data_IF_244244184014
#
_entry.id   IF_244244184014
#
_cell.length_a   1.000
_cell.length_b   1.000
_cell.length_c   1.000
_cell.angle_alpha   90.00
_cell.angle_beta   90.00
_cell.angle_gamma   90.00
#
_symmetry.space_group_name_H-M   'P 1'
#
loop_
_entity.id
_entity.type
_entity.pdbx_description
1 polymer ?
#
# COMPACT_ATOMS: atom_id res chain seq x y z
N UNK A 1 -11.63 -12.64 9.83
CA UNK A 1 -11.72 -11.96 11.49
C UNK A 1 -12.74 -12.60 11.90
N UNK A 2 -14.09 -12.91 11.18
CA UNK A 2 -15.37 -13.37 11.85
C UNK A 2 -15.17 -14.85 12.13
N UNK A 3 -14.22 -15.94 11.63
CA UNK A 3 -13.90 -16.98 11.87
C UNK A 3 -13.08 -17.22 12.99
N UNK A 4 -12.50 -16.23 13.22
CA UNK A 4 -11.78 -16.52 14.63
C UNK A 4 -11.51 -16.27 15.72
N UNK A 5 -12.04 -17.02 16.51
CA UNK A 5 -12.49 -16.43 18.64
C UNK A 5 -11.35 -15.26 19.10
N UNK A 6 -10.48 -16.35 18.74
CA UNK A 6 -8.66 -14.76 19.10
C UNK A 6 -8.97 -13.83 18.50
N UNK A 7 -8.94 -13.65 17.14
CA UNK A 7 -8.66 -12.17 16.56
C UNK A 7 -10.53 -11.34 17.15
N UNK A 8 -11.55 -12.09 17.44
CA UNK A 8 -12.76 -11.27 17.63
C UNK A 8 -12.47 -10.89 18.89
N UNK A 9 -11.93 -11.58 20.16
CA UNK A 9 -11.66 -11.35 21.66
C UNK A 9 -10.68 -10.24 21.60
N UNK A 10 -9.13 -10.22 20.98
CA UNK A 10 -8.25 -9.31 21.25
C UNK A 10 -8.22 -7.77 20.26
N UNK A 11 -8.93 -8.10 18.66
CA UNK A 11 -8.86 -6.80 18.24
C UNK A 11 -10.20 -6.41 18.06
N UNK A 12 -10.30 -5.14 17.47
CA UNK A 12 -11.35 -4.61 16.38
C UNK A 12 -11.35 -4.23 14.79
N UNK A 13 -12.22 -4.26 13.91
CA UNK A 13 -11.96 -4.16 12.66
C UNK A 13 -12.65 -2.65 12.43
N UNK A 14 -11.25 -2.21 11.57
CA UNK A 14 -11.71 -0.73 10.93
C UNK A 14 -12.11 -0.81 9.64
N UNK A 15 -12.84 -0.85 9.14
CA UNK A 15 -13.24 -1.11 7.28
C UNK A 15 -13.09 1.11 6.85
N UNK A 16 -12.14 1.17 6.10
CA UNK A 16 -11.81 2.59 5.65
C UNK A 16 -12.28 2.17 4.19
N UNK A 17 -13.31 2.19 3.99
CA UNK A 17 -13.94 2.12 2.56
C UNK A 17 -14.27 3.65 2.05
N UNK A 18 -14.85 3.10 0.71
CA UNK A 18 -15.01 5.24 -0.31
C UNK A 18 -16.04 5.53 1.15
N UNK A 19 -15.42 7.19 0.45
CA UNK A 19 -17.01 7.77 1.27
C UNK A 19 -17.89 7.76 0.62
N UNK A 20 -19.36 7.90 1.27
CA UNK A 20 -20.36 7.79 1.23
C UNK A 20 -21.64 8.79 2.11
N UNK A 21 -22.48 9.34 1.13
CA UNK A 21 -23.39 10.48 1.78
C UNK A 21 -24.35 9.38 2.22
N UNK A 22 -24.89 8.52 1.62
CA UNK A 22 -25.74 7.79 2.25
C UNK A 22 -26.07 6.54 1.20
N UNK A 23 -26.33 5.22 1.85
CA UNK A 23 -25.82 3.43 1.01
C UNK A 23 -26.84 3.79 -0.22
N UNK A 24 -28.57 4.55 0.00
CA UNK A 24 -29.06 4.36 -1.11
C UNK A 24 -28.82 5.04 -2.42
N UNK A 25 -28.02 6.26 -2.27
CA UNK A 25 -27.41 7.09 -3.22
C UNK A 25 -26.39 6.17 -3.99
N UNK A 26 -25.66 5.21 -3.17
CA UNK A 26 -24.41 4.62 -4.23
C UNK A 26 -25.17 3.31 -5.41
N UNK A 27 -23.94 3.03 -6.47
CA UNK A 27 -24.09 2.25 -7.50
C UNK A 27 -24.24 0.82 -6.73
N UNK A 28 -25.04 0.11 -7.72
CA UNK A 28 -25.68 -1.07 -7.60
C UNK A 28 -24.28 -1.97 -6.74
N UNK A 29 -23.21 -2.17 -7.92
CA UNK A 29 -21.68 -2.78 -6.83
C UNK A 29 -21.52 -2.57 -5.63
N UNK A 30 -21.42 -1.14 -5.07
CA UNK A 30 -20.78 -0.51 -4.02
C UNK A 30 -22.06 -0.87 -2.94
N UNK A 31 -23.35 -1.31 -3.40
CA UNK A 31 -24.56 -1.62 -2.43
C UNK A 31 -24.36 -2.78 -2.10
N UNK A 32 -24.16 -3.61 -2.76
CA UNK A 32 -23.73 -5.70 -2.83
C UNK A 32 -22.46 -5.76 -1.58
N UNK A 33 -21.63 -4.69 -1.64
CA UNK A 33 -20.38 -5.00 -0.98
C UNK A 33 -20.93 -4.38 0.71
N UNK A 34 -21.64 -3.42 0.64
CA UNK A 34 -22.24 -3.56 1.69
C UNK A 34 -23.10 -4.52 2.55
N UNK A 35 -24.17 -4.97 1.83
CA UNK A 35 -25.06 -5.67 1.72
C UNK A 35 -23.94 -7.39 2.41
N UNK A 36 -22.96 -7.17 1.84
CA UNK A 36 -22.38 -8.36 2.55
C UNK A 36 -21.41 -8.35 3.44
N UNK A 37 -21.30 -6.84 3.67
CA UNK A 37 -20.30 -6.93 4.89
C UNK A 37 -21.68 -6.84 5.97
N UNK A 38 -22.75 -6.54 5.94
CA UNK A 38 -23.78 -6.79 6.84
C UNK A 38 -24.00 -8.57 7.33
N UNK A 39 -24.00 -8.89 6.34
CA UNK A 39 -24.13 -10.57 6.35
C UNK A 39 -23.16 -10.90 7.09
N UNK A 40 -21.95 -10.67 7.08
CA UNK A 40 -21.05 -11.00 7.76
C UNK A 40 -20.87 -10.78 9.08
N UNK A 41 -21.45 -9.95 9.67
CA UNK A 41 -21.68 -8.81 11.01
C UNK A 41 -22.47 -9.70 11.24
N UNK A 42 -23.98 -10.24 10.86
CA UNK A 42 -24.72 -10.84 11.26
C UNK A 42 -24.62 -12.03 11.39
N UNK A 43 -23.72 -12.61 10.33
CA UNK A 43 -23.96 -14.16 10.59
C UNK A 43 -22.45 -14.51 11.97
N UNK A 44 -21.88 -13.74 12.34
CA UNK A 44 -20.43 -13.99 12.73
C UNK A 44 -20.46 -13.19 14.12
N UNK A 45 -21.74 -12.48 14.60
CA UNK A 45 -22.38 -11.65 15.64
C UNK A 45 -21.34 -10.63 15.56
N UNK A 46 -20.60 -9.85 15.09
CA UNK A 46 -19.67 -8.94 14.64
C UNK A 46 -19.86 -7.77 15.49
N UNK A 47 -21.15 -7.37 16.25
CA UNK A 47 -21.87 -5.89 16.33
C UNK A 47 -20.98 -5.75 17.68
N UNK A 48 -20.76 -3.94 17.18
CA UNK A 48 -19.58 -3.49 18.02
C UNK A 48 -17.81 -3.40 18.11
N UNK A 49 -17.71 -4.65 16.64
CA UNK A 49 -16.68 -5.52 16.87
C UNK A 49 -16.14 -4.33 15.20
N UNK A 50 -17.59 -4.51 14.49
CA UNK A 50 -16.20 -3.73 12.96
C UNK A 50 -16.84 -2.50 13.35
N UNK A 51 -16.14 -1.19 12.15
CA UNK A 51 -16.23 0.18 12.46
C UNK A 51 -16.24 0.44 10.80
N UNK A 52 -17.13 1.24 10.08
CA UNK A 52 -16.91 1.53 8.73
C UNK A 52 -17.55 2.87 8.67
N UNK A 53 -16.19 4.12 8.88
CA UNK A 53 -16.51 5.20 8.61
C UNK A 53 -17.34 5.52 7.31
N UNK A 54 -18.42 6.55 7.68
CA UNK A 54 -18.81 6.91 6.78
C UNK A 54 -18.43 8.18 5.89
N UNK A 55 -17.57 8.79 6.25
CA UNK A 55 -16.64 10.03 5.47
C UNK A 55 -15.75 9.83 6.29
N UNK A 56 -14.31 9.87 5.81
CA UNK A 56 -12.94 10.26 6.23
C UNK A 56 -12.46 11.55 5.00
N UNK A 57 -11.33 12.07 5.51
CA UNK A 57 -10.69 13.36 4.32
C UNK A 57 -8.89 11.91 4.52
N UNK A 58 -8.58 12.46 3.20
CA UNK A 58 -7.08 12.36 3.34
C UNK A 58 -6.07 12.44 4.60
N UNK A 59 -6.36 13.67 5.20
CA UNK A 59 -5.42 13.96 6.33
C UNK A 59 -5.89 13.36 7.80
N UNK A 60 -7.01 12.89 7.77
CA UNK A 60 -7.37 11.84 8.79
C UNK A 60 -6.79 10.60 8.69
N UNK A 61 -6.32 10.30 7.70
CA UNK A 61 -6.03 8.39 7.43
C UNK A 61 -4.82 8.67 7.99
N UNK A 62 -4.01 9.08 8.31
CA UNK A 62 -2.72 9.45 9.55
C UNK A 62 -2.80 9.19 10.65
N UNK A 63 -3.69 9.99 11.28
CA UNK A 63 -4.64 9.75 12.41
C UNK A 63 -4.92 8.35 12.84
N UNK A 64 -5.62 7.97 11.73
CA UNK A 64 -6.34 6.21 12.06
C UNK A 64 -5.26 5.38 12.09
N UNK A 65 -4.23 5.49 11.41
CA UNK A 65 -2.86 5.00 11.68
C UNK A 65 -1.88 4.87 13.29
N UNK A 66 -1.99 6.20 13.24
CA UNK A 66 -1.50 6.23 14.54
C UNK A 66 -2.23 5.90 15.63
N UNK A 67 -3.51 6.38 15.90
CA UNK A 67 -4.47 5.33 17.03
C UNK A 67 -3.95 4.12 16.82
N UNK A 68 -4.05 3.68 15.59
CA UNK A 68 -4.14 1.76 15.58
C UNK A 68 -2.59 1.16 16.00
N UNK A 69 -1.62 2.12 15.99
CA UNK A 69 -0.19 1.93 16.30
C UNK A 69 -0.30 1.92 17.94
N UNK A 70 -1.30 2.72 18.72
CA UNK A 70 -1.15 2.91 20.32
C UNK A 70 -1.71 2.05 20.54
N UNK A 71 -2.58 1.39 19.70
CA UNK A 71 -3.51 -0.30 20.28
C UNK A 71 -3.10 -1.25 19.76
N UNK A 72 -1.86 -1.31 18.88
CA UNK A 72 -1.21 -2.64 18.69
C UNK A 72 -1.51 -3.13 17.58
N UNK A 73 -2.20 -2.29 16.61
CA UNK A 73 -2.83 -2.97 15.79
C UNK A 73 -2.12 -3.33 14.38
N UNK A 74 -2.54 -4.04 13.15
CA UNK A 74 -2.19 -4.02 12.38
C UNK A 74 -2.39 -3.21 10.98
N UNK A 75 -2.10 -3.24 9.95
CA UNK A 75 -2.41 -2.51 8.65
C UNK A 75 -2.73 -3.81 7.66
N UNK A 76 -4.24 -4.24 7.34
CA UNK A 76 -4.47 -5.28 6.49
C UNK A 76 -4.61 -4.85 5.11
N UNK A 77 -4.07 -5.52 3.94
CA UNK A 77 -3.89 -5.31 2.32
C UNK A 77 -4.52 -6.36 2.16
N UNK A 78 -5.89 -6.93 1.84
CA UNK A 78 -6.50 -8.06 1.43
C UNK A 78 -6.53 -8.09 -0.52
N UNK A 79 -5.62 -7.08 -0.96
CA UNK A 79 -6.08 -6.95 -2.52
C UNK A 79 -5.58 -8.39 -2.87
N UNK A 80 -6.41 -8.32 -4.19
CA UNK A 80 -6.33 -9.67 -4.69
C UNK A 80 -4.95 -9.28 -5.43
N UNK A 81 -4.29 -8.47 -6.34
CA UNK A 81 -3.40 -7.92 -6.49
C UNK A 81 -3.25 -6.10 -6.28
N UNK A 82 -1.55 -6.03 -5.68
CA UNK A 82 -1.51 -4.67 -5.00
C UNK A 82 0.07 -4.61 -6.09
N UNK A 83 -0.50 -3.42 -7.36
CA UNK A 83 0.73 -3.08 -8.23
C UNK A 83 1.87 -2.23 -7.58
N UNK A 84 1.54 -1.32 -6.40
CA UNK A 84 2.36 -0.74 -5.45
C UNK A 84 2.73 -0.54 -4.21
N UNK A 85 1.26 -0.78 -3.49
CA UNK A 85 1.14 -0.43 -1.85
C UNK A 85 2.10 0.43 -1.31
N UNK A 86 1.32 2.33 -1.97
CA UNK A 86 1.24 3.46 -1.01
C UNK A 86 0.40 3.31 -0.03
N UNK A 87 -0.54 2.69 0.58
CA UNK A 87 -1.11 2.66 1.46
C UNK A 87 -0.27 1.68 2.77
N UNK A 88 0.39 1.41 2.01
CA UNK A 88 1.14 0.34 3.25
C UNK A 88 2.41 0.83 3.74
N UNK A 89 2.66 1.89 2.49
CA UNK A 89 3.93 2.64 3.06
C UNK A 89 3.66 3.67 3.75
N UNK A 90 3.01 4.24 3.81
CA UNK A 90 1.66 5.02 4.89
C UNK A 90 1.69 4.84 6.22
N UNK A 91 0.86 3.35 6.25
CA UNK A 91 0.81 2.36 7.29
C UNK A 91 2.09 2.42 8.02
N UNK A 92 3.02 1.70 7.13
CA UNK A 92 4.68 1.76 7.51
C UNK A 92 5.42 2.78 8.75
N UNK A 93 4.68 3.62 7.42
CA UNK A 93 5.74 5.52 8.23
C UNK A 93 4.95 5.58 9.30
N UNK A 94 3.92 5.69 9.54
CA UNK A 94 3.08 5.62 11.12
C UNK A 94 3.68 4.49 11.90
N UNK A 95 4.33 3.46 11.82
CA UNK A 95 5.04 2.07 12.19
C UNK A 95 3.95 1.17 12.71
N UNK A 96 2.95 1.47 11.60
CA UNK A 96 1.47 0.49 11.55
C UNK A 96 2.48 -0.93 10.98
N UNK A 97 2.72 -2.09 11.62
CA UNK A 97 3.21 -3.30 11.04
C UNK A 97 2.00 -3.92 9.31
N UNK A 98 2.36 -4.53 8.69
CA UNK A 98 1.12 -4.55 7.55
C UNK A 98 1.10 -6.04 7.43
N UNK A 99 0.14 -6.53 7.47
CA UNK A 99 -0.30 -7.86 6.39
C UNK A 99 -1.02 -8.08 5.50
N UNK A 100 -0.28 -8.42 3.99
CA UNK A 100 -0.46 -8.01 2.65
C UNK A 100 -0.59 -9.21 1.97
N UNK A 101 -1.49 -8.84 0.87
CA UNK A 101 -1.01 -10.13 -0.74
C UNK A 101 0.33 -10.42 -0.62
N UNK A 102 0.44 -11.29 -1.02
CA UNK A 102 1.96 -11.89 -1.38
C UNK A 102 1.78 -11.80 -2.75
N UNK A 103 1.88 -10.18 -3.72
CA UNK A 103 1.67 -9.77 -5.23
C UNK A 103 1.61 -9.01 -5.51
N UNK A 104 2.45 -8.46 -6.03
CA UNK A 104 2.68 -7.09 -6.69
C UNK A 104 3.95 -6.37 -5.93
N UNK A 105 3.45 -5.12 -5.77
CA UNK A 105 4.11 -4.10 -4.48
C UNK A 105 4.95 -4.75 -3.52
N UNK A 106 3.64 -5.34 -2.41
CA UNK A 106 3.90 -5.69 -1.02
C UNK A 106 4.92 -6.48 -1.27
N UNK A 107 5.71 -7.08 -1.90
CA UNK A 107 7.17 -8.03 -1.90
C UNK A 107 7.96 -7.18 -1.91
N UNK A 108 8.45 -5.97 -2.82
CA UNK A 108 9.34 -5.19 -2.43
C UNK A 108 9.32 -4.25 -1.22
N UNK A 109 8.10 -3.83 -0.57
CA UNK A 109 7.92 -3.35 0.57
C UNK A 109 8.41 -4.17 1.75
N UNK A 110 8.27 -5.27 1.43
CA UNK A 110 8.35 -6.55 2.71
C UNK A 110 10.07 -6.45 2.45
N UNK A 111 10.80 -7.01 1.22
CA UNK A 111 11.66 -6.87 1.43
C UNK A 111 13.07 -5.78 1.85
N UNK A 112 12.62 -4.75 1.93
CA UNK A 112 12.64 -3.49 2.16
C UNK A 112 12.66 -3.38 3.63
N UNK A 113 11.57 -3.66 3.93
CA UNK A 113 10.87 -2.80 5.14
C UNK A 113 10.95 -3.86 6.67
N UNK A 114 10.53 -5.08 5.89
CA UNK A 114 11.14 -6.27 7.20
C UNK A 114 9.56 -5.72 8.28
N UNK A 115 8.37 -4.78 7.74
CA UNK A 115 7.74 -4.60 8.60
C UNK A 115 6.20 -5.63 8.96
N UNK A 116 6.10 -6.63 8.77
CA UNK A 116 4.89 -7.18 8.51
C UNK A 116 5.64 -9.00 7.83
N UNK A 117 3.79 -9.53 7.36
CA UNK A 117 3.89 -10.64 6.76
C UNK A 117 2.78 -10.52 5.84
N UNK A 118 3.60 -11.60 4.83
CA UNK A 118 2.93 -11.40 3.30
C UNK A 118 2.01 -12.68 3.51
N UNK A 119 0.47 -12.91 2.22
CA UNK A 119 0.28 -14.06 2.23
C UNK A 119 -0.90 -14.46 1.39
N UNK A 120 -0.65 -15.60 0.97
CA UNK A 120 -2.08 -15.45 0.13
C UNK A 120 -3.15 -15.09 0.46
N UNK A 121 -4.35 -14.05 0.23
CA UNK A 121 -5.22 -13.42 0.22
C UNK A 121 -6.44 -14.14 0.03
N UNK A 122 -6.75 -14.98 -1.35
CA UNK A 122 -7.54 -15.93 -1.52
C UNK A 122 -7.70 -17.25 -0.71
N UNK A 123 -6.66 -17.32 -0.18
CA UNK A 123 -6.92 -18.83 1.20
C UNK A 123 -7.22 -17.82 2.81
N UNK A 124 -8.69 -17.64 2.82
CA UNK A 124 -9.23 -17.34 3.80
C UNK A 124 -8.32 -18.04 5.16
N UNK A 125 -7.76 -19.15 5.54
CA UNK A 125 -7.18 -20.28 6.22
C UNK A 125 -5.90 -19.06 6.33
N UNK A 126 -5.29 -19.34 5.23
CA UNK A 126 -3.42 -18.24 5.28
C UNK A 126 -3.83 -17.12 5.65
N UNK A 127 -5.11 -16.62 5.13
CA UNK A 127 -4.78 -14.83 5.80
C UNK A 127 -5.52 -14.83 7.37
N UNK A 128 -6.14 -15.82 7.79
CA UNK A 128 -6.49 -15.86 9.02
C UNK A 128 -5.02 -16.13 10.01
N UNK A 129 -4.70 -17.09 9.78
CA UNK A 129 -3.25 -17.87 10.55
C UNK A 129 -2.51 -16.65 10.43
N UNK A 130 -1.96 -15.54 9.45
CA UNK A 130 -1.03 -14.73 9.20
C UNK A 130 -1.03 -13.72 10.33
N UNK A 131 -2.50 -13.21 10.11
CA UNK A 131 -3.42 -11.96 11.22
C UNK A 131 -3.56 -12.47 12.99
N UNK A 132 -3.21 -13.84 13.03
CA UNK A 132 -3.13 -14.25 14.40
C UNK A 132 -1.69 -14.96 14.49
N UNK A 133 -0.80 -15.08 14.45
CA UNK A 133 0.49 -15.05 14.44
C UNK A 133 1.04 -13.33 14.38
N UNK A 134 0.79 -12.66 13.41
CA UNK A 134 1.17 -11.36 13.16
C UNK A 134 0.93 -10.57 14.58
N UNK A 135 -0.10 -10.85 15.87
CA UNK A 135 -0.63 -10.31 16.79
C UNK A 135 -0.45 -11.28 18.14
N UNK A 136 0.14 -12.34 18.07
CA UNK A 136 0.66 -13.14 18.91
C UNK A 136 1.96 -13.03 19.88
N UNK A 137 2.84 -11.88 19.14
CA UNK A 137 3.91 -11.34 19.64
C UNK A 137 4.77 -10.23 19.50
N UNK A 138 4.36 -9.34 20.64
CA UNK A 138 4.28 -8.28 20.97
C UNK A 138 6.14 -7.47 21.00
N UNK A 139 6.77 -8.23 20.92
CA UNK A 139 7.88 -8.06 20.78
C UNK A 139 8.46 -7.68 19.43
N UNK A 140 8.30 -8.92 18.19
CA UNK A 140 8.21 -9.09 16.89
C UNK A 140 7.54 -7.96 16.21
N UNK A 141 6.25 -7.20 17.03
CA UNK A 141 5.34 -6.41 16.63
C UNK A 141 5.99 -4.83 16.95
N UNK A 142 7.08 -5.00 18.00
CA UNK A 142 7.24 -3.68 18.14
C UNK A 142 8.59 -3.62 17.10
N UNK A 143 9.28 -4.72 16.77
CA UNK A 143 10.82 -4.60 15.96
C UNK A 143 10.18 -4.27 14.33
N UNK A 144 8.62 -4.64 13.93
CA UNK A 144 8.14 -3.90 12.77
C UNK A 144 7.85 -2.63 12.66
N UNK A 145 6.93 -2.45 13.50
CA UNK A 145 6.78 -1.09 13.73
C UNK A 145 7.73 -0.22 13.28
N UNK A 146 9.17 -0.33 14.24
CA UNK A 146 10.17 0.64 14.22
C UNK A 146 11.22 0.49 12.60
N UNK A 147 11.19 -0.99 11.94
CA UNK A 147 11.53 -1.30 10.78
C UNK A 147 10.85 -0.38 9.67
N UNK A 148 9.23 -0.70 10.06
CA UNK A 148 8.81 0.47 9.10
C UNK A 148 9.29 1.93 8.64
N UNK A 149 9.06 2.44 10.30
CA UNK A 149 9.20 3.92 9.60
C UNK A 149 10.97 3.90 9.82
N UNK A 150 11.90 3.40 10.18
CA UNK A 150 13.29 3.30 9.66
C UNK A 150 13.12 3.20 8.33
N UNK A 151 12.79 2.11 7.07
CA UNK A 151 12.69 1.80 6.11
C UNK A 151 12.37 2.93 5.01
N UNK A 152 11.16 2.84 5.50
CA UNK A 152 10.32 4.04 4.55
C UNK A 152 11.17 5.46 4.93
N UNK A 153 11.78 6.10 5.70
CA UNK A 153 12.57 7.12 5.34
C UNK A 153 13.66 6.95 4.41
N UNK A 154 14.56 5.92 5.07
CA UNK A 154 15.94 5.10 4.06
C UNK A 154 15.36 4.80 2.46
N UNK A 155 14.09 4.84 2.66
CA UNK A 155 14.15 3.67 1.11
C UNK A 155 12.73 4.42 0.10
N UNK A 156 12.00 5.10 0.35
CA UNK A 156 11.37 5.68 0.28
C UNK A 156 10.76 6.92 -0.50
N UNK A 157 11.50 7.52 0.49
CA UNK A 157 11.13 9.12 0.63
C UNK A 157 11.83 9.91 -0.48
N UNK A 158 11.20 10.85 -0.56
CA UNK A 158 11.16 12.02 -2.24
C UNK A 158 12.83 11.94 -2.27
N UNK A 159 13.38 12.51 -1.20
CA UNK A 159 15.10 12.64 -0.97
C UNK A 159 15.56 11.57 -1.93
N UNK A 160 15.44 10.55 -1.00
CA UNK A 160 16.15 9.04 -1.79
C UNK A 160 15.70 8.81 -2.84
N UNK A 161 14.33 8.98 -3.45
CA UNK A 161 14.16 9.19 -4.76
C UNK A 161 14.86 9.74 -5.79
N UNK A 162 14.59 11.23 -5.50
CA UNK A 162 15.00 12.18 -6.40
C UNK A 162 17.12 11.54 -6.54
N UNK A 163 17.45 12.06 -5.57
CA UNK A 163 19.22 11.52 -4.99
C UNK A 163 19.42 9.88 -6.02
N UNK A 164 19.03 9.12 -5.72
CA UNK A 164 18.70 7.59 -7.13
C UNK A 164 18.86 8.20 -8.38
N UNK A 165 17.51 8.78 -8.99
CA UNK A 165 17.00 8.64 -9.78
C UNK A 165 18.53 9.91 -10.67
N UNK A 166 18.71 11.04 -10.01
CA UNK A 166 20.28 11.79 -10.14
C UNK A 166 21.70 10.99 -10.46
N UNK A 167 21.93 9.90 -9.38
CA UNK A 167 22.68 9.26 -9.44
C UNK A 167 22.51 8.19 -10.84
N UNK A 168 21.50 7.51 -11.31
CA UNK A 168 21.12 6.44 -12.37
C UNK A 168 21.50 7.71 -13.15
N UNK A 169 21.18 9.16 -13.66
CA UNK A 169 21.28 9.63 -15.12
C UNK A 169 22.52 9.69 -14.91
N UNK A 170 23.42 10.25 -14.12
CA UNK A 170 24.56 10.88 -14.03
C UNK A 170 25.77 9.28 -14.89
N UNK A 171 25.04 8.50 -13.65
CA UNK A 171 25.64 7.47 -14.42
C UNK A 171 25.98 6.55 -15.44
N UNK A 172 24.39 6.65 -15.93
CA UNK A 172 24.00 6.81 -17.74
C UNK A 172 25.08 7.81 -18.52
N UNK A 173 24.81 9.11 -18.26
CA UNK A 173 25.77 10.03 -18.99
C UNK A 173 26.85 9.76 -19.10
N UNK A 174 27.75 9.25 -18.05
CA UNK A 174 29.53 9.16 -18.22
C UNK A 174 29.64 8.04 -18.60
N UNK A 175 29.05 6.69 -18.79
CA UNK A 175 28.90 5.54 -19.47
C UNK A 175 28.62 5.96 -20.91
N UNK A 176 27.78 7.19 -21.64
CA UNK A 176 27.90 7.62 -22.87
C UNK A 176 28.85 8.22 -23.16
N UNK A 177 29.63 8.97 -22.44
CA UNK A 177 31.04 9.99 -22.60
C UNK A 177 31.95 9.12 -22.94
N UNK A 178 32.26 8.13 -21.92
CA UNK A 178 33.41 6.77 -22.25
C UNK A 178 33.01 6.14 -23.80
N UNK A 179 31.73 5.80 -23.73
CA UNK A 179 31.59 4.97 -25.44
C UNK A 179 31.76 5.98 -26.44
N UNK A 180 31.82 7.48 -26.25
CA UNK A 180 32.42 8.05 -26.89
C UNK A 180 33.60 8.37 -27.30
N UNK A 181 34.55 8.78 -25.83
CA UNK A 181 35.60 8.74 -26.10
C UNK A 181 36.57 7.61 -26.62
N UNK A 182 35.80 6.33 -26.21
CA UNK A 182 36.76 4.77 -26.64
C UNK A 182 36.66 4.56 -28.38
N UNK A 183 35.91 5.63 -29.27
CA UNK A 183 35.95 5.58 -30.74
C UNK A 183 35.20 4.68 -31.40
N UNK A 184 34.36 4.20 -30.34
CA UNK A 184 32.99 3.16 -31.36
C UNK A 184 31.77 3.99 -31.62
N UNK A 185 32.02 4.34 -32.99
CA UNK A 185 30.90 4.83 -33.80
C UNK A 185 29.63 4.51 -32.93
N UNK A 186 28.50 5.70 -32.40
CA UNK A 186 27.22 5.39 -32.01
C UNK A 186 26.09 5.17 -33.35
N UNK A 187 26.64 4.55 -34.51
CA UNK A 187 25.89 3.97 -35.48
C UNK A 187 25.05 2.88 -35.21
N UNK A 188 24.91 2.54 -34.11
CA UNK A 188 24.03 0.97 -33.95
C UNK A 188 22.93 1.77 -33.38
N UNK A 189 22.85 3.02 -32.43
CA UNK A 189 21.66 2.94 -31.72
C UNK A 189 20.22 4.28 -32.36
N UNK A 190 21.20 4.85 -33.72
CA UNK A 190 20.05 5.07 -34.23
C UNK A 190 19.11 4.28 -35.36
N UNK A 191 18.64 3.60 -34.80
CA UNK A 191 17.87 2.79 -35.47
C UNK A 191 16.21 2.03 -34.67
N UNK A 192 15.97 3.45 -34.24
CA UNK A 192 14.51 3.84 -33.80
C UNK A 192 13.74 5.30 -33.39
N UNK A 193 14.22 6.05 -34.07
CA UNK A 193 13.21 7.28 -33.62
C UNK A 193 12.68 7.48 -35.52
N UNK A 194 11.05 7.52 -35.17
CA UNK A 194 10.51 8.01 -35.87
C UNK A 194 9.40 7.85 -35.44
N UNK A 195 8.49 8.93 -35.46
CA UNK A 195 7.39 9.25 -34.52
C UNK A 195 7.33 9.57 -33.40
N UNK A 196 7.49 10.98 -33.28
CA UNK A 196 6.86 11.52 -32.10
C UNK A 196 6.63 12.98 -33.12
N UNK A 197 5.23 13.19 -33.67
CA UNK A 197 5.18 14.70 -34.56
C UNK A 197 4.74 15.38 -33.08
N UNK A 198 5.47 16.48 -33.38
CA UNK A 198 4.94 17.79 -32.28
C UNK A 198 3.78 18.51 -32.92
N UNK A 199 2.63 18.28 -33.00
CA UNK A 199 1.21 18.94 -33.45
C UNK A 199 -0.16 17.97 -33.54
N UNK A 200 -0.71 18.09 -31.98
CA UNK A 200 -1.84 18.02 -32.18
C UNK A 200 -2.67 18.34 -30.44
N UNK A 201 -3.12 19.97 -30.51
CA UNK A 201 -3.40 19.85 -29.29
C UNK A 201 -4.99 19.46 -29.17
N UNK A 202 -4.72 18.83 -27.90
CA UNK A 202 -6.41 19.36 -27.21
C UNK A 202 -6.62 18.45 -25.93
N UNK A 203 -6.21 19.35 -25.09
CA UNK A 203 -7.30 20.21 -23.42
C UNK A 203 -8.14 18.54 -23.13
N UNK A 204 -7.57 18.05 -21.66
CA UNK A 204 -8.47 18.15 -21.02
C UNK A 204 -7.68 17.50 -19.42
N UNK A 205 -7.87 18.31 -18.57
CA UNK A 205 -7.49 18.48 -17.22
C UNK A 205 -7.75 17.37 -16.04
N UNK A 206 -6.83 16.83 -15.56
CA UNK A 206 -6.75 16.43 -14.21
C UNK A 206 -5.44 16.58 -13.85
N UNK A 207 -5.17 17.86 -12.87
CA UNK A 207 -3.69 18.31 -11.87
C UNK A 207 -4.40 17.61 -10.79
N UNK A 208 -3.37 16.67 -10.38
CA UNK A 208 -3.12 16.20 -9.19
C UNK A 208 -1.95 16.65 -8.96
N UNK A 209 -2.12 17.96 -7.91
CA UNK A 209 -1.21 18.34 -6.96
C UNK A 209 -1.33 17.58 -5.54
N UNK A 210 -0.25 16.82 -5.46
CA UNK A 210 -0.64 16.95 -4.04
C UNK A 210 1.12 17.53 -3.45
N UNK A 211 0.00 18.59 -2.66
CA UNK A 211 1.00 19.17 -1.37
C UNK A 211 1.68 18.38 -0.53
#
# INVERSE_FOLDING_TARGET
YGKSEKLKKNCNLILVLGCRDNISKLDSQQKDVFQEIFEVIDKYNLYGKVAYPKKHKPAHIPAIYRWAVSRGGLFVNPALTEPFGLTLLEAASCGLPMVATDDGGPREIKSKCENGLLTDVTDLNALKNALEKAMSNKSQWKLWSRNGIEAVTRHFSWDNHVRNYLLNVYQQNYKLMRLSSSGIKLSCLNGRSSLINPHSSNTSGSEWMIN
#
